data_IF_967622258122
#
_entry.id   IF_967622258122
#
_cell.length_a   1.000
_cell.length_b   1.000
_cell.length_c   1.000
_cell.angle_alpha   90.00
_cell.angle_beta   90.00
_cell.angle_gamma   90.00
#
_symmetry.space_group_name_H-M   'P 1'
#
loop_
_entity.id
_entity.type
_entity.pdbx_description
1 polymer ?
#
# COMPACT_ATOMS: atom_id res chain seq x y z
N UNK A 1 -28.58 -50.39 40.13
CA UNK A 1 -27.01 -50.65 39.46
C UNK A 1 -26.95 -50.32 38.16
N UNK A 2 -26.55 -49.13 37.87
CA UNK A 2 -26.23 -48.94 36.13
C UNK A 2 -26.43 -47.86 35.84
N UNK A 3 -25.31 -46.78 36.14
CA UNK A 3 -25.10 -45.36 36.21
C UNK A 3 -24.56 -45.53 34.43
N UNK A 4 -25.39 -44.93 33.91
CA UNK A 4 -24.93 -44.54 32.28
C UNK A 4 -24.14 -43.39 32.22
N UNK A 5 -22.78 -43.46 32.11
CA UNK A 5 -21.93 -41.99 31.70
C UNK A 5 -21.84 -41.64 30.70
N UNK A 6 -22.53 -40.65 30.06
CA UNK A 6 -22.28 -40.43 28.90
C UNK A 6 -21.01 -39.73 28.72
N UNK A 7 -19.75 -40.03 28.22
CA UNK A 7 -18.64 -39.29 27.76
C UNK A 7 -18.86 -38.61 26.61
N UNK A 8 -19.33 -37.12 26.67
CA UNK A 8 -19.60 -36.31 25.73
C UNK A 8 -18.02 -35.76 25.23
N UNK A 9 -17.35 -36.47 24.16
CA UNK A 9 -15.92 -36.48 23.59
C UNK A 9 -16.20 -34.96 22.60
N UNK A 10 -16.08 -33.59 23.03
CA UNK A 10 -15.96 -32.34 22.35
C UNK A 10 -14.68 -32.54 21.69
N UNK A 11 -14.91 -32.89 20.13
CA UNK A 11 -13.54 -32.39 19.41
C UNK A 11 -14.12 -31.18 19.07
N UNK A 12 -13.12 -30.44 19.71
CA UNK A 12 -12.62 -29.46 19.31
C UNK A 12 -11.71 -29.26 18.18
N UNK A 13 -12.44 -29.68 17.30
CA UNK A 13 -11.87 -29.34 15.94
C UNK A 13 -10.61 -27.72 16.31
N UNK A 14 -9.45 -27.98 16.05
CA UNK A 14 -8.62 -26.75 15.93
C UNK A 14 -8.58 -26.98 14.42
N UNK A 15 -9.68 -26.07 13.87
CA UNK A 15 -9.60 -25.45 12.64
C UNK A 15 -8.54 -24.62 12.95
N UNK A 16 -6.65 -24.78 12.17
CA UNK A 16 -5.75 -23.87 12.42
C UNK A 16 -7.23 -22.53 11.35
N UNK A 17 -6.98 -21.07 11.61
CA UNK A 17 -7.57 -20.04 10.89
C UNK A 17 -6.23 -20.20 10.32
N UNK A 18 -6.11 -20.29 9.15
CA UNK A 18 -5.70 -19.77 7.71
C UNK A 18 -6.31 -18.86 7.43
N UNK A 19 -5.93 -17.65 8.11
CA UNK A 19 -6.83 -16.33 7.64
C UNK A 19 -6.26 -16.67 5.74
N UNK A 20 -7.15 -16.28 4.96
CA UNK A 20 -6.82 -15.85 3.92
C UNK A 20 -6.11 -15.34 4.07
N UNK A 21 -4.55 -14.89 2.99
CA UNK A 21 -3.70 -13.59 2.80
C UNK A 21 -4.88 -12.96 2.22
N UNK A 22 -4.73 -11.35 2.75
CA UNK A 22 -5.74 -10.54 1.80
C UNK A 22 -5.80 -10.37 0.68
N UNK A 23 -6.81 -11.06 -0.17
CA UNK A 23 -6.77 -11.05 -1.49
C UNK A 23 -7.83 -9.93 -1.96
N UNK A 24 -8.31 -9.15 -1.27
CA UNK A 24 -9.14 -8.00 -1.93
C UNK A 24 -8.56 -7.39 -1.15
N UNK A 25 -8.96 -6.03 -2.62
CA UNK A 25 -8.18 -4.81 -2.12
C UNK A 25 -8.78 -3.75 -1.36
N UNK A 26 -9.13 -4.16 -0.03
CA UNK A 26 -10.39 -3.73 0.87
C UNK A 26 -9.95 -2.30 1.21
N UNK A 27 -8.76 -1.94 1.39
CA UNK A 27 -8.09 -1.29 1.64
C UNK A 27 -8.44 0.35 0.93
N UNK A 28 -7.91 -0.44 -0.38
CA UNK A 28 -8.07 0.76 -1.73
C UNK A 28 -9.10 0.85 -2.00
N UNK A 29 -10.61 -0.17 -1.76
CA UNK A 29 -11.61 0.09 -1.97
C UNK A 29 -12.55 1.20 -0.91
N UNK A 30 -11.75 0.90 -0.07
CA UNK A 30 -12.72 1.38 1.44
C UNK A 30 -12.14 3.17 1.32
N UNK A 31 -10.62 3.50 0.83
CA UNK A 31 -10.10 4.65 0.56
C UNK A 31 -10.93 5.65 -0.57
N UNK A 32 -11.40 4.90 -1.68
CA UNK A 32 -11.36 5.52 -2.68
C UNK A 32 -13.07 5.64 -2.74
N UNK A 33 -13.60 4.87 -1.84
CA UNK A 33 -14.74 4.98 -1.44
C UNK A 33 -15.68 6.13 -0.79
N UNK A 34 -14.69 5.58 0.59
CA UNK A 34 -14.29 7.03 1.58
C UNK A 34 -14.41 8.99 0.68
N UNK A 35 -13.24 8.54 0.20
CA UNK A 35 -13.11 9.98 -0.58
C UNK A 35 -14.32 10.12 -1.69
N UNK A 36 -14.79 9.29 -1.98
CA UNK A 36 -15.72 9.55 -3.39
C UNK A 36 -17.35 9.96 -2.59
N UNK A 37 -17.50 9.83 -1.23
CA UNK A 37 -18.59 9.75 -0.24
C UNK A 37 -18.44 11.06 0.45
N UNK A 38 -17.23 11.38 0.60
CA UNK A 38 -16.77 13.28 0.86
C UNK A 38 -16.28 14.20 0.14
N UNK A 39 -17.08 14.00 -1.21
CA UNK A 39 -17.48 14.75 -2.44
C UNK A 39 -15.73 14.91 -3.30
N UNK A 40 -14.69 14.27 -2.89
CA UNK A 40 -13.78 14.47 -3.63
C UNK A 40 -13.34 13.54 -4.93
N UNK A 41 -12.94 13.98 -5.54
CA UNK A 41 -13.01 13.22 -7.40
C UNK A 41 -11.21 12.11 -7.02
N UNK A 42 -11.36 11.05 -6.90
CA UNK A 42 -9.90 10.44 -7.12
C UNK A 42 -9.17 11.03 -8.50
N UNK A 43 -8.02 11.72 -8.07
CA UNK A 43 -6.82 11.98 -9.38
C UNK A 43 -6.05 10.91 -9.56
N UNK A 44 -5.66 9.71 -8.43
CA UNK A 44 -4.56 8.81 -8.15
C UNK A 44 -4.89 8.05 -7.18
N UNK A 45 -4.65 6.85 -7.61
CA UNK A 45 -4.10 5.77 -6.52
C UNK A 45 -2.97 5.33 -6.79
N UNK A 46 -2.16 3.99 -5.91
CA UNK A 46 -1.23 4.01 -5.62
C UNK A 46 -1.14 2.42 -4.89
N UNK A 47 -0.90 1.61 -5.66
CA UNK A 47 -0.31 0.31 -5.05
C UNK A 47 1.08 0.30 -5.07
N UNK A 48 1.76 0.30 -3.93
CA UNK A 48 3.15 -0.47 -3.52
C UNK A 48 3.56 -1.71 -2.85
N UNK A 49 4.37 -2.30 -3.30
CA UNK A 49 4.36 -3.71 -2.92
C UNK A 49 6.30 -4.15 -2.52
N UNK A 50 6.93 -4.09 -1.65
CA UNK A 50 8.20 -4.12 -1.12
C UNK A 50 7.99 -5.99 -0.77
N UNK A 51 8.92 -6.39 -1.63
CA UNK A 51 9.51 -8.18 -0.45
C UNK A 51 10.94 -7.94 -1.25
N UNK A 52 11.52 -8.96 -0.31
CA UNK A 52 12.77 -9.54 -0.06
C UNK A 52 12.75 -10.82 -1.31
N UNK A 53 13.68 -11.31 -2.44
CA UNK A 53 13.08 -12.34 -3.50
C UNK A 53 14.64 -12.89 -3.44
N UNK A 54 15.33 -13.13 -2.18
CA UNK A 54 16.58 -13.98 -1.80
C UNK A 54 17.60 -13.39 -2.15
N UNK A 55 18.86 -14.21 -2.22
CA UNK A 55 20.46 -13.48 -2.23
C UNK A 55 20.80 -14.10 -3.52
N UNK A 56 22.07 -13.38 -3.75
CA UNK A 56 22.92 -13.96 -5.05
C UNK A 56 24.11 -13.81 -4.62
N UNK A 57 25.57 -14.82 -4.82
CA UNK A 57 26.69 -14.44 -4.23
C UNK A 57 27.48 -13.24 -4.79
N UNK A 58 27.18 -12.97 -6.28
CA UNK A 58 27.83 -12.45 -7.00
C UNK A 58 27.42 -11.85 -8.47
N UNK A 59 28.36 -10.83 -9.38
CA UNK A 59 27.47 -10.26 -10.30
C UNK A 59 27.11 -10.87 -11.25
N UNK A 60 27.69 -12.21 -11.50
CA UNK A 60 27.30 -13.07 -12.28
C UNK A 60 26.30 -13.50 -12.05
N UNK A 61 26.01 -14.18 -10.89
CA UNK A 61 24.46 -14.72 -10.43
C UNK A 61 23.98 -13.41 -10.82
N UNK A 62 23.59 -12.44 -10.53
CA UNK A 62 22.66 -11.45 -10.53
C UNK A 62 22.20 -11.14 -12.13
N UNK A 63 23.68 -10.89 -12.76
CA UNK A 63 22.76 -10.93 -14.27
C UNK A 63 22.43 -12.25 -15.10
N UNK A 64 22.49 -13.23 -14.64
CA UNK A 64 22.01 -14.62 -14.50
C UNK A 64 20.36 -14.56 -14.16
N UNK A 65 20.26 -13.74 -12.60
CA UNK A 65 18.75 -13.76 -12.02
C UNK A 65 17.56 -12.73 -12.85
N UNK A 66 18.29 -11.53 -13.47
CA UNK A 66 17.93 -10.41 -13.97
C UNK A 66 17.85 -10.93 -15.28
N UNK A 67 18.16 -11.24 -16.05
CA UNK A 67 18.24 -12.16 -17.40
C UNK A 67 16.87 -12.97 -17.57
N UNK A 68 16.38 -13.63 -16.37
CA UNK A 68 15.43 -14.57 -16.21
C UNK A 68 14.18 -13.75 -15.70
N UNK A 69 14.26 -12.66 -14.73
CA UNK A 69 13.30 -11.46 -14.61
C UNK A 69 13.13 -11.43 -16.13
N UNK A 70 14.05 -10.86 -16.85
CA UNK A 70 13.10 -10.14 -18.34
C UNK A 70 12.62 -10.90 -18.80
N UNK A 71 12.88 -12.34 -19.42
CA UNK A 71 12.32 -12.77 -20.02
C UNK A 71 10.64 -13.31 -19.19
N UNK A 72 11.10 -13.81 -17.98
CA UNK A 72 9.70 -13.94 -17.67
C UNK A 72 8.50 -12.73 -17.45
N UNK A 73 8.98 -11.51 -17.44
CA UNK A 73 8.17 -10.51 -17.55
C UNK A 73 8.11 -10.24 -18.69
N UNK A 74 7.27 -10.32 -19.35
CA UNK A 74 7.00 -9.71 -20.94
C UNK A 74 6.10 -8.34 -20.84
N UNK A 75 6.38 -7.57 -21.50
CA UNK A 75 6.18 -5.99 -21.72
C UNK A 75 6.50 -5.00 -20.97
N UNK A 76 7.32 -5.43 -19.52
CA UNK A 76 8.43 -4.20 -19.78
C UNK A 76 9.41 -3.54 -20.32
N UNK A 77 9.43 -2.38 -20.69
CA UNK A 77 11.14 -1.80 -20.82
C UNK A 77 12.13 -1.69 -20.00
N UNK A 78 13.15 -2.59 -20.55
CA UNK A 78 13.71 -2.44 -19.17
C UNK A 78 14.98 -1.47 -18.91
N UNK A 79 15.70 -0.99 -18.17
CA UNK A 79 16.39 -0.32 -17.72
C UNK A 79 16.99 -0.61 -17.11
N UNK A 80 18.79 -0.92 -16.96
CA UNK A 80 19.93 -1.35 -15.92
C UNK A 80 21.17 -0.13 -15.78
N UNK A 81 21.24 0.00 -14.39
CA UNK A 81 22.18 0.91 -13.61
C UNK A 81 23.32 0.12 -12.76
N UNK A 82 24.04 0.51 -13.22
CA UNK A 82 25.34 0.16 -11.71
C UNK A 82 25.33 1.71 -11.52
N UNK A 83 24.77 1.49 -9.96
CA UNK A 83 25.09 3.01 -8.91
C UNK A 83 26.14 2.52 -8.25
N UNK A 84 26.85 3.82 -8.08
CA UNK A 84 28.26 4.12 -7.19
C UNK A 84 27.72 3.55 -5.96
N UNK A 85 29.16 2.70 -5.11
CA UNK A 85 29.31 1.66 -4.28
C UNK A 85 28.71 0.41 -4.49
N UNK A 86 28.49 -0.06 -5.66
CA UNK A 86 28.44 -1.57 -5.93
C UNK A 86 27.00 -2.09 -5.57
N UNK A 87 26.27 -0.68 -5.68
CA UNK A 87 24.51 -1.75 -5.63
C UNK A 87 23.87 -1.66 -7.18
N UNK A 88 23.65 -2.64 -7.58
CA UNK A 88 22.55 -3.11 -8.94
C UNK A 88 21.02 -2.69 -8.96
N UNK A 89 21.05 -2.04 -9.71
CA UNK A 89 19.62 -1.95 -10.04
C UNK A 89 19.01 -2.13 -11.30
N UNK A 90 17.51 -3.14 -11.89
CA UNK A 90 17.04 -3.08 -12.69
C UNK A 90 15.72 -2.45 -12.24
N UNK A 91 15.47 -1.76 -13.44
CA UNK A 91 13.86 -0.79 -13.74
C UNK A 91 13.27 -1.31 -14.58
N UNK A 92 12.12 -1.89 -14.20
CA UNK A 92 11.41 -1.92 -15.55
C UNK A 92 10.30 -1.45 -15.23
N UNK A 93 9.93 -0.53 -16.74
CA UNK A 93 8.51 0.24 -16.98
C UNK A 93 7.47 -0.24 -17.43
N UNK A 94 6.24 -0.58 -16.94
CA UNK A 94 4.84 -1.12 -18.01
C UNK A 94 3.99 0.25 -18.07
N UNK A 95 3.32 0.18 -19.29
CA UNK A 95 2.35 0.74 -19.32
C UNK A 95 1.12 0.46 -20.27
N UNK A 96 0.15 0.09 -19.12
CA UNK A 96 -0.83 -0.60 -19.75
C UNK A 96 -2.35 0.39 -20.47
N UNK A 97 -2.13 0.73 -21.65
CA UNK A 97 -3.02 1.19 -22.11
C UNK A 97 -4.93 1.01 -21.57
N UNK A 98 -4.95 -0.09 -21.82
CA UNK A 98 -6.55 -0.44 -21.35
C UNK A 98 -6.78 -0.40 -20.25
N UNK A 99 -6.23 -0.04 -18.92
CA UNK A 99 -6.50 -0.16 -18.02
C UNK A 99 -6.00 1.36 -17.53
N UNK A 100 -5.59 2.23 -18.04
CA UNK A 100 -4.59 3.33 -17.63
C UNK A 100 -3.74 3.41 -16.67
N UNK A 101 -2.96 2.18 -16.65
CA UNK A 101 -2.37 1.81 -15.46
C UNK A 101 -0.55 2.05 -15.52
N UNK A 102 0.06 2.25 -15.10
CA UNK A 102 1.58 2.81 -14.95
C UNK A 102 1.84 1.94 -14.05
N UNK A 103 3.17 0.95 -14.30
CA UNK A 103 3.82 0.16 -13.57
C UNK A 103 5.12 0.19 -13.46
N UNK A 104 5.86 0.30 -12.30
CA UNK A 104 7.25 0.18 -11.91
C UNK A 104 7.61 -0.86 -11.37
N UNK A 105 8.36 -1.74 -11.56
CA UNK A 105 9.48 -2.81 -11.09
C UNK A 105 10.63 -2.32 -10.69
N UNK A 106 11.00 -2.54 -9.80
CA UNK A 106 12.67 -1.97 -9.28
C UNK A 106 13.58 -3.33 -8.51
N UNK A 107 14.04 -3.99 -9.02
CA UNK A 107 15.25 -5.17 -8.42
C UNK A 107 16.22 -4.50 -7.48
N UNK A 108 16.52 -4.62 -6.46
CA UNK A 108 18.39 -3.75 -6.37
C UNK A 108 18.75 -4.95 -5.26
N UNK A 109 19.87 -5.33 -6.16
CA UNK A 109 21.03 -6.26 -5.24
C UNK A 109 21.95 -5.10 -4.35
N UNK A 110 21.65 -5.69 -3.08
CA UNK A 110 22.17 -4.60 -2.13
C UNK A 110 23.10 -5.53 -1.17
N UNK A 111 24.74 -5.28 -1.38
CA UNK A 111 26.05 -5.56 -1.20
C UNK A 111 25.82 -5.91 0.70
N UNK A 112 25.96 -7.32 1.27
CA UNK A 112 26.05 -7.91 1.92
C UNK A 112 27.00 -8.20 2.84
N UNK A 113 27.17 -8.84 3.80
CA UNK A 113 28.70 -10.13 4.28
C UNK A 113 28.94 -11.05 3.11
N UNK A 114 27.98 -11.89 2.96
CA UNK A 114 27.87 -13.01 1.88
C UNK A 114 27.38 -12.59 0.55
N UNK A 115 27.44 -11.90 -0.29
CA UNK A 115 27.56 -11.68 -1.47
C UNK A 115 25.97 -10.01 -1.34
N UNK A 116 25.13 -10.19 -2.12
CA UNK A 116 24.36 -9.81 -2.32
C UNK A 116 22.81 -9.81 -1.92
N UNK A 117 22.28 -9.16 -1.14
CA UNK A 117 20.44 -9.26 -1.06
C UNK A 117 19.85 -8.79 -1.38
N UNK A 118 18.74 -9.27 -2.56
CA UNK A 118 18.09 -9.20 -3.53
C UNK A 118 16.45 -8.24 -2.99
N UNK A 119 16.19 -7.37 -2.93
CA UNK A 119 14.94 -6.78 -2.94
C UNK A 119 13.97 -6.57 -4.26
N UNK A 120 13.08 -6.62 -4.04
CA UNK A 120 11.76 -6.35 -5.46
C UNK A 120 10.65 -4.84 -5.16
N UNK A 121 10.49 -4.16 -5.57
CA UNK A 121 9.63 -2.77 -5.12
C UNK A 121 8.63 -3.20 -6.43
N UNK A 122 7.45 -3.29 -6.41
CA UNK A 122 6.36 -3.19 -7.67
C UNK A 122 5.04 -2.13 -6.78
N UNK A 123 5.29 -1.02 -7.92
CA UNK A 123 4.82 0.00 -8.21
C UNK A 123 3.45 -0.31 -8.80
N UNK A 124 2.35 -0.24 -8.76
CA UNK A 124 1.18 0.44 -9.86
C UNK A 124 0.56 1.18 -9.27
N UNK A 125 0.49 2.54 -10.18
CA UNK A 125 -0.70 3.28 -10.01
C UNK A 125 -1.53 3.65 -11.49
N UNK A 126 -3.14 4.20 -11.03
CA UNK A 126 -3.82 4.55 -11.85
C UNK A 126 -4.99 5.51 -11.05
N UNK A 127 -4.92 6.32 -12.23
CA UNK A 127 -6.79 7.01 -11.80
C UNK A 127 -7.97 6.69 -12.04
N UNK A 128 -8.64 5.59 -12.43
CA UNK A 128 -9.83 4.96 -12.89
C UNK A 128 -9.56 4.02 -11.24
N UNK A 129 -10.51 3.51 -10.38
CA UNK A 129 -10.54 2.43 -9.71
C UNK A 129 -12.17 2.09 -9.55
N UNK A 130 -12.23 0.52 -10.23
CA UNK A 130 -13.51 0.14 -10.59
C UNK A 130 -12.99 -1.53 -10.14
N UNK A 131 -14.04 -2.46 -10.06
CA UNK A 131 -14.32 -4.04 -10.45
C UNK A 131 -13.11 -4.38 -11.12
N UNK A 132 -12.90 -4.26 -12.51
CA UNK A 132 -12.20 -4.76 -13.59
C UNK A 132 -10.47 -4.26 -12.97
N UNK A 133 -10.67 -2.80 -13.03
CA UNK A 133 -9.08 -2.81 -12.81
C UNK A 133 -8.82 -3.30 -11.31
N UNK A 134 -9.72 -3.62 -10.31
CA UNK A 134 -8.74 -4.56 -9.05
C UNK A 134 -8.67 -5.58 -9.07
N UNK A 135 -9.09 -6.39 -10.06
CA UNK A 135 -9.04 -7.81 -10.23
C UNK A 135 -7.73 -7.43 -11.26
N UNK A 136 -7.52 -6.82 -12.36
CA UNK A 136 -6.17 -6.92 -13.03
C UNK A 136 -4.86 -6.64 -12.22
N UNK A 137 -5.26 -5.40 -10.49
CA UNK A 137 -4.29 -5.09 -10.08
C UNK A 137 -3.77 -6.54 -8.72
N UNK A 138 -4.94 -6.85 -8.81
CA UNK A 138 -4.72 -8.41 -7.91
C UNK A 138 -3.66 -9.46 -8.46
N UNK A 139 -4.10 -9.28 -9.77
CA UNK A 139 -3.02 -10.15 -10.89
C UNK A 139 -1.64 -10.08 -10.81
N UNK A 140 -1.54 -8.29 -10.57
CA UNK A 140 -0.14 -7.83 -11.49
C UNK A 140 0.85 -7.63 -9.90
N UNK A 141 -0.43 -6.62 -8.87
CA UNK A 141 0.58 -6.47 -7.92
C UNK A 141 1.16 -7.40 -6.70
N UNK A 142 0.04 -8.51 -6.68
CA UNK A 142 0.54 -9.66 -5.26
C UNK A 142 1.27 -10.38 -5.61
N UNK A 143 2.59 -10.46 -4.93
CA UNK A 143 3.70 -11.40 -4.62
C UNK A 143 3.17 -12.70 -3.67
N UNK A 144 2.83 -13.72 -4.15
CA UNK A 144 2.65 -14.98 -3.52
C UNK A 144 3.95 -15.19 -2.36
N UNK A 145 5.40 -14.50 -2.78
CA UNK A 145 6.42 -14.28 -2.07
C UNK A 145 5.92 -14.01 -0.15
N UNK A 146 6.75 -15.06 0.31
CA UNK A 146 6.73 -14.73 1.89
C UNK A 146 6.96 -13.54 2.27
N UNK A 147 5.63 -12.94 2.65
CA UNK A 147 5.15 -11.75 3.83
C UNK A 147 5.93 -10.36 2.82
N UNK A 148 5.25 -10.39 1.54
CA UNK A 148 5.21 -8.82 1.40
C UNK A 148 5.03 -7.81 1.80
N UNK A 149 5.55 -6.34 2.21
CA UNK A 149 4.85 -5.26 2.73
C UNK A 149 4.23 -4.50 1.46
N UNK A 150 2.66 -4.23 1.78
CA UNK A 150 1.90 -3.60 0.93
C UNK A 150 1.60 -2.02 1.87
N UNK A 151 1.54 -1.17 0.63
CA UNK A 151 1.16 0.06 0.84
C UNK A 151 -0.02 0.33 -0.13
N UNK A 152 -0.68 0.92 0.62
CA UNK A 152 -1.72 1.50 -0.76
C UNK A 152 -2.19 3.06 -0.57
N UNK A 153 -1.82 4.04 -1.64
CA UNK A 153 -2.32 5.24 -1.13
C UNK A 153 -3.59 5.67 -2.20
N UNK A 154 -4.20 6.90 -1.72
CA UNK A 154 -5.26 7.75 -2.63
C UNK A 154 -4.97 9.15 -2.69
N UNK A 155 -5.23 9.36 -3.56
CA UNK A 155 -5.21 11.45 -3.76
C UNK A 155 -6.46 11.97 -4.64
N UNK A 156 -7.07 12.86 -3.98
CA UNK A 156 -8.27 13.12 -4.93
C UNK A 156 -8.39 14.77 -4.42
N UNK A 157 -9.10 15.49 -5.16
CA UNK A 157 -9.15 16.84 -4.92
C UNK A 157 -10.49 17.10 -4.79
N UNK A 158 -10.88 18.25 -3.93
CA UNK A 158 -12.65 18.90 -4.27
C UNK A 158 -12.23 20.41 -4.26
N UNK A 159 -12.84 21.09 -5.31
CA UNK A 159 -13.02 21.98 -5.57
C UNK A 159 -13.42 22.95 -3.86
N UNK A 160 -13.33 23.98 -3.90
CA UNK A 160 -13.41 24.32 -2.44
C UNK A 160 -12.81 25.50 -1.91
N UNK A 161 -14.07 26.54 -1.61
CA UNK A 161 -13.23 28.21 -0.79
C UNK A 161 -12.45 27.71 0.50
N UNK A 162 -11.58 28.94 0.57
CA UNK A 162 -10.81 28.51 1.81
C UNK A 162 -11.36 28.44 3.29
N UNK A 163 -11.26 27.43 3.95
CA UNK A 163 -11.53 26.56 4.90
C UNK A 163 -11.34 27.09 6.08
N UNK A 164 -12.06 27.82 7.31
CA UNK A 164 -11.03 27.85 8.62
C UNK A 164 -10.54 26.18 8.91
N UNK A 165 -9.94 26.99 10.24
CA UNK A 165 -9.08 25.61 10.73
C UNK A 165 -9.58 24.33 10.81
N UNK A 166 -11.04 24.81 11.59
CA UNK A 166 -12.06 23.89 12.34
C UNK A 166 -12.87 22.92 11.14
N UNK A 167 -12.84 23.81 9.87
CA UNK A 167 -13.44 22.99 9.03
C UNK A 167 -12.64 22.02 8.24
N UNK A 168 -11.30 22.33 8.23
CA UNK A 168 -10.74 21.44 7.36
C UNK A 168 -10.32 20.31 8.62
N UNK A 169 -10.08 20.38 9.72
CA UNK A 169 -10.21 19.48 10.93
C UNK A 169 -10.99 18.33 10.96
N UNK A 170 -12.50 19.15 10.62
CA UNK A 170 -13.52 18.25 10.96
C UNK A 170 -13.79 17.54 9.74
N UNK A 171 -13.33 17.57 8.56
CA UNK A 171 -13.32 17.36 7.13
C UNK A 171 -12.29 15.83 7.32
N UNK A 172 -10.69 16.20 7.94
CA UNK A 172 -10.37 15.21 7.83
C UNK A 172 -10.05 14.06 8.60
N UNK A 173 -10.77 14.60 10.10
CA UNK A 173 -11.55 13.81 10.98
C UNK A 173 -12.86 13.19 10.67
N UNK A 174 -13.69 13.51 9.21
CA UNK A 174 -14.57 12.65 9.03
C UNK A 174 -14.36 11.68 8.26
N UNK A 175 -13.08 11.82 7.83
CA UNK A 175 -12.29 10.94 6.59
C UNK A 175 -12.16 9.36 7.63
N UNK A 176 -11.49 9.79 8.71
CA UNK A 176 -10.88 8.80 9.68
C UNK A 176 -11.89 8.43 10.21
N UNK A 177 -13.15 8.85 10.35
CA UNK A 177 -13.87 8.29 10.64
C UNK A 177 -15.31 6.86 9.68
N UNK A 178 -15.45 7.63 8.53
CA UNK A 178 -15.75 6.58 7.39
C UNK A 178 -14.63 5.79 6.99
N UNK A 179 -13.74 6.06 7.51
CA UNK A 179 -12.54 4.65 7.22
C UNK A 179 -12.94 3.83 8.45
N UNK A 180 -13.38 4.15 9.37
CA UNK A 180 -13.62 2.70 10.40
C UNK A 180 -12.55 3.28 11.26
N UNK A 181 -12.04 4.15 11.54
CA UNK A 181 -10.09 3.86 12.46
C UNK A 181 -10.52 4.96 13.44
N UNK A 182 -9.51 4.94 14.33
CA UNK A 182 -9.39 5.93 15.49
C UNK A 182 -8.04 7.04 15.76
N UNK A 183 -8.59 7.97 15.68
CA UNK A 183 -7.16 9.04 15.05
C UNK A 183 -6.18 8.91 16.55
N UNK A 184 -4.99 8.68 16.25
CA UNK A 184 -3.67 8.26 17.38
C UNK A 184 -3.09 9.22 17.36
N UNK A 185 -2.72 10.50 16.59
CA UNK A 185 -1.73 11.45 16.14
C UNK A 185 -2.34 12.32 15.19
N UNK A 186 -2.50 13.53 15.63
CA UNK A 186 -2.35 14.33 14.55
C UNK A 186 -1.67 15.86 14.97
N UNK A 187 -1.41 16.56 13.20
CA UNK A 187 -0.63 17.67 13.03
C UNK A 187 -1.64 18.46 12.42
N UNK A 188 -1.21 19.82 12.56
CA UNK A 188 -2.09 20.94 12.27
C UNK A 188 -1.35 21.90 12.00
N UNK A 189 -1.14 22.38 10.69
CA UNK A 189 -0.06 23.83 10.30
C UNK A 189 -0.80 24.31 8.93
N UNK A 190 -1.15 25.57 9.08
CA UNK A 190 -1.68 26.71 8.37
C UNK A 190 -2.63 25.78 7.60
N UNK A 191 -2.29 25.98 5.97
CA UNK A 191 -3.68 24.81 4.95
C UNK A 191 -3.30 23.86 4.63
N UNK A 192 -2.90 22.88 6.14
CA UNK A 192 -2.26 21.17 6.09
C UNK A 192 -2.87 20.47 7.62
N UNK A 193 -3.83 19.94 7.33
CA UNK A 193 -4.01 18.86 8.88
C UNK A 193 -3.41 17.41 8.11
N UNK A 194 -3.38 16.27 9.16
CA UNK A 194 -2.88 15.47 9.10
C UNK A 194 -2.75 14.50 10.36
N UNK A 195 -3.56 13.51 9.98
CA UNK A 195 -4.06 12.63 11.22
C UNK A 195 -3.45 11.08 10.68
N UNK A 196 -2.67 10.41 11.71
CA UNK A 196 -2.36 8.80 12.33
C UNK A 196 -3.41 8.27 12.89
N UNK A 197 -3.90 7.07 12.31
CA UNK A 197 -5.18 6.67 12.55
C UNK A 197 -4.74 4.90 12.94
N UNK A 198 -5.74 4.66 13.46
CA UNK A 198 -5.50 3.00 13.38
C UNK A 198 -7.05 2.21 13.43
N UNK A 199 -7.30 2.08 12.18
CA UNK A 199 -8.27 0.88 11.67
C UNK A 199 -8.08 -0.21 12.02
N UNK A 200 -9.05 -0.83 12.64
CA UNK A 200 -9.46 -2.51 13.34
C UNK A 200 -9.54 -3.41 12.53
N UNK A 201 -10.04 -2.95 11.06
CA UNK A 201 -10.41 -3.42 9.95
C UNK A 201 -9.17 -4.00 9.07
N UNK A 202 -8.06 -3.67 9.12
CA UNK A 202 -7.00 -4.05 8.62
C UNK A 202 -5.58 -4.26 9.62
N UNK A 203 -5.01 -5.47 8.75
CA UNK A 203 -4.44 -6.55 9.98
C UNK A 203 -2.84 -5.91 10.21
N UNK A 204 -2.33 -4.92 9.08
CA UNK A 204 -1.03 -4.93 9.30
C UNK A 204 -0.68 -3.40 9.61
N UNK A 205 0.08 -3.01 10.79
CA UNK A 205 0.50 -1.42 11.44
C UNK A 205 1.60 -1.27 12.19
N UNK A 206 1.93 -0.70 11.47
CA UNK A 206 3.74 0.40 12.17
C UNK A 206 3.31 0.67 14.20
N UNK A 207 4.32 0.54 14.56
CA UNK A 207 4.48 0.64 15.49
C UNK A 207 5.04 1.88 15.61
N UNK A 208 3.97 3.21 16.78
CA UNK A 208 4.71 4.41 17.02
C UNK A 208 5.68 4.47 18.07
N UNK A 209 6.48 5.67 18.27
CA UNK A 209 7.91 6.03 19.16
C UNK A 209 7.12 6.10 20.57
N UNK A 210 5.44 5.74 20.74
CA UNK A 210 5.26 5.69 22.41
C UNK A 210 4.43 4.42 22.42
N UNK A 211 4.72 3.61 21.89
CA UNK A 211 4.38 1.99 21.82
C UNK A 211 2.77 1.88 21.22
N UNK A 212 2.38 3.35 20.83
CA UNK A 212 0.96 3.05 20.13
C UNK A 212 1.13 2.49 18.25
N UNK A 213 -0.18 2.30 17.78
CA UNK A 213 0.24 1.28 16.63
C UNK A 213 -0.80 2.27 15.85
N UNK A 214 -0.23 2.46 14.26
CA UNK A 214 -1.02 3.17 13.38
C UNK A 214 -0.95 2.14 11.37
N UNK A 215 -1.93 2.35 11.45
CA UNK A 215 -2.32 1.81 9.75
C UNK A 215 -2.92 2.66 9.04
N UNK A 216 -3.26 3.72 9.14
CA UNK A 216 -3.99 5.09 8.23
C UNK A 216 -3.14 5.81 8.93
N UNK A 217 -2.88 6.88 7.61
CA UNK A 217 -2.85 8.48 7.50
C UNK A 217 -3.68 8.78 6.55
N UNK A 218 -4.28 9.54 6.59
CA UNK A 218 -5.04 10.82 6.16
C UNK A 218 -4.58 12.07 6.14
N UNK A 219 -4.17 13.07 5.03
CA UNK A 219 -3.60 14.05 5.15
C UNK A 219 -4.85 15.09 4.59
N UNK A 220 -5.21 15.96 4.61
CA UNK A 220 -5.53 17.55 4.03
C UNK A 220 -5.19 18.22 3.57
N UNK A 221 -4.88 19.02 2.46
CA UNK A 221 -4.26 20.43 2.06
C UNK A 221 -4.97 21.54 1.05
N UNK A 222 -5.54 22.74 1.46
CA UNK A 222 -6.10 23.56 0.99
C UNK A 222 -4.96 24.35 0.18
N UNK A 223 -5.26 24.24 -1.01
CA UNK A 223 -3.95 25.01 -2.15
C UNK A 223 -4.81 26.59 -2.58
N UNK A 224 -4.62 27.42 -1.84
CA UNK A 224 -5.55 28.65 -2.12
C UNK A 224 -5.33 29.22 -3.68
N UNK A 225 -4.28 29.22 -4.33
CA UNK A 225 -4.21 29.28 -6.09
C UNK A 225 -5.35 28.29 -6.81
N UNK A 226 -5.56 27.33 -6.18
CA UNK A 226 -6.16 26.41 -7.45
C UNK A 226 -8.01 26.05 -6.42
N UNK A 227 -7.62 27.11 -5.51
CA UNK A 227 -9.29 26.98 -4.70
C UNK A 227 -9.55 25.32 -4.29
N UNK A 228 -8.35 24.84 -4.00
CA UNK A 228 -8.89 23.08 -3.76
C UNK A 228 -8.10 22.68 -2.56
N UNK A 229 -9.18 21.68 -1.99
CA UNK A 229 -8.94 20.68 -0.82
C UNK A 229 -7.96 19.25 -1.60
N UNK A 230 -7.11 19.11 -1.58
CA UNK A 230 -6.18 17.61 -1.66
C UNK A 230 -6.50 16.97 -0.42
N UNK A 231 -7.03 15.35 -0.71
CA UNK A 231 -6.49 14.65 0.28
C UNK A 231 -5.72 13.32 -0.30
N UNK A 232 -5.01 13.16 0.83
CA UNK A 232 -4.14 12.12 0.64
C UNK A 232 -4.40 10.82 1.79
N UNK A 233 -4.99 9.88 1.33
CA UNK A 233 -5.14 8.78 1.88
C UNK A 233 -4.22 7.24 2.11
N UNK A 234 -3.16 7.21 2.80
CA UNK A 234 -2.07 6.02 2.71
C UNK A 234 -2.18 5.25 4.38
N UNK A 235 -2.03 3.63 3.49
CA UNK A 235 -1.83 2.63 4.14
C UNK A 235 -0.88 2.03 4.49
N UNK A 236 0.09 1.41 5.78
CA UNK A 236 -0.17 2.03 6.76
C UNK A 236 0.41 3.86 7.09
N UNK A 237 1.08 3.86 5.78
CA UNK A 237 1.58 5.39 6.01
C UNK A 237 1.48 6.01 4.27
N UNK A 238 1.47 7.42 4.21
CA UNK A 238 1.45 8.13 3.17
C UNK A 238 3.25 8.05 2.94
N UNK A 239 3.27 7.37 1.19
CA UNK A 239 5.03 6.86 0.95
C UNK A 239 5.29 7.51 -0.10
N UNK A 240 3.89 8.52 -1.10
CA UNK A 240 4.20 9.56 -2.11
C UNK A 240 3.07 10.66 -0.97
N UNK A 241 4.08 11.91 -0.99
CA UNK A 241 3.71 13.42 -0.75
C UNK A 241 3.63 13.99 -2.30
N UNK A 242 3.07 15.50 -2.10
CA UNK A 242 3.34 16.12 -2.95
C UNK A 242 4.39 16.22 -4.66
#
# INVERSE_FOLDING_TARGET
MKSVLILIIILSIYMPYHFAKGSDNEELNSMTKAAKQNGYTIREWNVYQKSSIGKVKNEKEYNLFINQIKKDLKGYKWESTKEIDHHFKLVGLKIDSKYRLSQRLVITAIKGKDGYDLERTHEITGQIWNEEVSDKVLSEAFDNSNQPQTFYNVRADMPMNKPNQDKLKSKSQKLVSDLSAKEVEGLTEGNFVSYSALSKKWNYSLKLKNNNKMNLQVANRFTEDDNKLTVTIGTPIIIKEY
#
